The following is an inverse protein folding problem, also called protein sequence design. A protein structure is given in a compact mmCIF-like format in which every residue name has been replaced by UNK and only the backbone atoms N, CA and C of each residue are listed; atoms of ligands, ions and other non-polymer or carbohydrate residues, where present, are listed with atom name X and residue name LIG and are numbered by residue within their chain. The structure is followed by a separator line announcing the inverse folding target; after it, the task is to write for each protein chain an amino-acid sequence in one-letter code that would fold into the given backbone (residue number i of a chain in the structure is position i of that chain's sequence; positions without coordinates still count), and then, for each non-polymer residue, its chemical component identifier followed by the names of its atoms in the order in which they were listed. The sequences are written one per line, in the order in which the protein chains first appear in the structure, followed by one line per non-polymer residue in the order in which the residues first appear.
data_IF_864735740095
#
_entry.id   IF_864735740095
#
_cell.length_a   1.000
_cell.length_b   1.000
_cell.length_c   1.000
_cell.angle_alpha   90.00
_cell.angle_beta   90.00
_cell.angle_gamma   90.00
#
_symmetry.space_group_name_H-M   'P 1'
#
loop_
_entity.id
_entity.type
_entity.pdbx_description
1 polymer ?
#
# COMPACT_ATOMS: atom_id res chain seq x y z
N UNK A 1 -1.75 -12.32 18.07
CA UNK A 1 -0.70 -13.47 17.05
C UNK A 1 0.47 -13.50 17.79
N UNK A 2 0.70 -14.50 18.32
CA UNK A 2 2.12 -14.37 19.33
C UNK A 2 3.49 -14.50 18.65
N UNK A 3 3.50 -14.62 17.48
CA UNK A 3 4.69 -14.77 16.69
C UNK A 3 4.63 -14.03 15.10
N UNK A 4 6.11 -13.14 15.21
CA UNK A 4 6.42 -12.20 14.05
C UNK A 4 6.00 -12.66 12.62
N UNK A 5 6.27 -13.93 12.09
CA UNK A 5 6.08 -14.26 10.87
C UNK A 5 4.53 -14.24 10.62
N UNK A 6 3.52 -14.80 11.31
CA UNK A 6 2.28 -14.36 11.53
C UNK A 6 1.51 -13.53 11.70
N UNK A 7 1.80 -12.22 12.11
CA UNK A 7 1.69 -10.85 12.45
C UNK A 7 1.94 -10.34 10.95
N UNK A 8 2.93 -10.41 10.43
CA UNK A 8 3.56 -9.92 8.95
C UNK A 8 2.88 -10.73 7.68
N UNK A 9 2.41 -12.05 7.84
CA UNK A 9 1.33 -12.47 7.01
C UNK A 9 0.27 -12.67 7.11
N UNK A 10 -0.44 -12.01 8.04
CA UNK A 10 -1.34 -11.49 8.13
C UNK A 10 -1.68 -9.71 7.96
N UNK A 11 -0.75 -8.99 8.07
CA UNK A 11 -1.02 -7.87 7.72
C UNK A 11 -0.31 -7.60 6.22
N UNK A 12 0.24 -8.33 5.73
CA UNK A 12 0.50 -8.31 4.15
C UNK A 12 -0.97 -9.13 3.39
N UNK A 13 -1.28 -10.01 3.71
CA UNK A 13 -2.42 -10.59 3.29
C UNK A 13 -3.63 -9.73 3.13
N UNK A 14 -3.95 -8.59 4.30
CA UNK A 14 -5.02 -7.93 4.38
C UNK A 14 -4.50 -6.40 3.42
N UNK A 15 -3.33 -6.25 3.64
CA UNK A 15 -2.38 -5.17 2.72
C UNK A 15 -3.05 -5.16 1.05
N UNK A 16 -2.74 -6.76 0.88
CA UNK A 16 -2.87 -7.13 -0.73
C UNK A 16 -4.04 -6.88 -0.91
N UNK A 17 -5.29 -7.53 0.15
CA UNK A 17 -6.63 -6.88 0.03
C UNK A 17 -7.21 -6.34 -0.37
N UNK A 18 -6.67 -5.23 0.57
CA UNK A 18 -7.49 -3.61 0.25
C UNK A 18 -6.50 -3.02 -0.41
N UNK A 19 -5.36 -3.43 -1.01
CA UNK A 19 -4.89 -2.83 -1.96
C UNK A 19 -5.12 -2.92 -3.44
N UNK A 20 -5.86 -4.31 -3.46
CA UNK A 20 -6.43 -5.05 -5.13
C UNK A 20 -7.80 -4.36 -4.93
N UNK A 21 -8.90 -4.21 -3.71
CA UNK A 21 -9.87 -3.14 -3.98
C UNK A 21 -9.63 -1.89 -4.30
N UNK A 22 -8.65 -1.66 -3.76
CA UNK A 22 -8.30 0.04 -4.00
C UNK A 22 -8.26 0.33 -5.31
N UNK A 23 -6.95 -0.52 -5.87
CA UNK A 23 -6.18 -0.74 -7.09
C UNK A 23 -7.31 -0.49 -8.62
N UNK A 24 -8.40 -1.98 -7.80
CA UNK A 24 -9.84 -2.14 -8.72
C UNK A 24 -10.71 -1.05 -8.77
N UNK A 25 -10.87 0.04 -7.80
CA UNK A 25 -11.61 0.74 -7.63
C UNK A 25 -11.08 2.44 -8.64
N UNK A 26 -9.95 2.26 -8.58
CA UNK A 26 -8.31 3.24 -9.31
C UNK A 26 -8.83 3.05 -11.20
N UNK A 27 -8.74 1.95 -11.28
CA UNK A 27 -8.62 1.49 -12.79
C UNK A 27 -9.88 2.15 -12.83
N UNK A 28 -10.90 1.28 -12.44
CA UNK A 28 -12.41 1.84 -12.72
C UNK A 28 -12.81 3.56 -13.37
N UNK A 29 -12.24 4.16 -12.02
CA UNK A 29 -12.46 5.91 -12.55
C UNK A 29 -12.01 6.29 -13.38
N UNK A 30 -10.43 5.68 -13.63
CA UNK A 30 -9.68 5.53 -15.26
C UNK A 30 -10.02 5.27 -16.76
N UNK A 31 -11.53 4.62 -16.89
CA UNK A 31 -11.69 3.84 -17.77
C UNK A 31 -13.28 4.88 -18.04
N UNK A 32 -13.68 5.92 -16.95
CA UNK A 32 -14.87 6.91 -17.12
C UNK A 32 -14.02 7.99 -18.10
N UNK A 33 -12.80 7.81 -18.41
CA UNK A 33 -11.90 8.90 -19.07
C UNK A 33 -11.23 9.28 -20.32
N UNK A 34 -11.75 8.14 -21.20
CA UNK A 34 -10.97 7.66 -22.60
C UNK A 34 -11.25 8.71 -23.64
N UNK A 35 -11.50 9.81 -23.32
CA UNK A 35 -11.18 10.90 -24.77
C UNK A 35 -10.73 11.80 -24.70
N UNK A 36 -9.67 11.99 -23.84
CA UNK A 36 -8.81 13.02 -23.98
C UNK A 36 -7.33 12.91 -24.00
N UNK A 37 -6.79 11.64 -23.78
CA UNK A 37 -5.14 11.17 -23.57
C UNK A 37 -4.92 10.68 -24.88
N UNK A 38 -3.98 11.19 -26.05
CA UNK A 38 -3.50 10.96 -27.27
C UNK A 38 -2.38 10.01 -26.73
N UNK A 39 -2.38 8.80 -27.17
CA UNK A 39 -1.68 7.70 -26.20
C UNK A 39 -1.79 6.72 -25.39
N UNK A 40 -3.06 6.98 -24.74
CA UNK A 40 -3.53 5.67 -24.00
C UNK A 40 -4.17 4.82 -24.95
N UNK A 41 -4.35 3.46 -24.63
CA UNK A 41 -4.58 2.61 -25.26
C UNK A 41 -5.84 2.21 -25.17
N UNK A 42 -6.36 3.13 -24.68
CA UNK A 42 -8.55 3.78 -25.08
C UNK A 42 -8.67 3.96 -26.25
N UNK A 43 -7.84 4.75 -27.29
CA UNK A 43 -8.01 5.04 -28.16
C UNK A 43 -7.74 3.71 -29.20
N UNK A 44 -7.33 3.18 -29.10
CA UNK A 44 -6.73 2.01 -30.07
C UNK A 44 -7.72 1.35 -29.90
N UNK A 45 -8.28 0.85 -28.71
CA UNK A 45 -9.26 -0.70 -27.97
C UNK A 45 -10.68 0.05 -28.85
N UNK A 46 -11.58 1.19 -29.02
CA UNK A 46 -12.38 1.48 -29.43
C UNK A 46 -12.53 1.21 -31.12
N UNK A 47 -11.76 0.58 -31.55
CA UNK A 47 -11.51 0.18 -33.11
C UNK A 47 -11.79 -1.48 -33.34
N UNK A 48 -11.60 -2.01 -32.32
CA UNK A 48 -11.67 -3.60 -31.78
C UNK A 48 -13.09 -4.50 -31.26
N UNK A 49 -13.23 -5.61 -32.12
CA UNK A 49 -14.81 -6.10 -31.35
C UNK A 49 -14.89 -6.25 -29.93
N UNK A 50 -16.48 -5.59 -29.27
CA UNK A 50 -16.54 -5.47 -27.87
C UNK A 50 -15.79 -7.12 -27.22
N UNK A 51 -15.79 -7.85 -27.35
CA UNK A 51 -15.62 -8.96 -26.99
C UNK A 51 -14.01 -9.04 -26.54
N UNK A 52 -13.09 -8.52 -27.45
CA UNK A 52 -11.50 -8.10 -27.51
C UNK A 52 -11.05 -6.78 -26.76
N UNK A 53 -12.25 -5.86 -26.99
CA UNK A 53 -12.18 -4.21 -25.90
C UNK A 53 -12.27 -5.14 -24.12
N UNK A 54 -13.39 -6.06 -23.76
CA UNK A 54 -13.65 -6.09 -22.38
C UNK A 54 -12.93 -7.30 -22.32
N UNK A 55 -12.22 -8.18 -22.95
CA UNK A 55 -11.03 -8.79 -22.45
C UNK A 55 -10.02 -7.89 -22.41
N UNK A 56 -9.12 -6.95 -23.08
CA UNK A 56 -8.02 -6.17 -22.69
C UNK A 56 -8.42 -5.19 -21.50
N UNK A 57 -9.68 -4.52 -21.40
CA UNK A 57 -9.96 -3.78 -20.61
C UNK A 57 -9.68 -4.27 -18.93
N UNK A 58 -10.24 -5.80 -19.27
CA UNK A 58 -10.38 -6.75 -18.16
C UNK A 58 -8.91 -6.87 -17.71
N UNK A 59 -8.15 -7.32 -18.55
CA UNK A 59 -6.32 -8.06 -18.22
C UNK A 59 -5.93 -5.98 -18.04
N UNK A 60 -6.39 -5.44 -18.28
CA UNK A 60 -5.77 -4.09 -17.60
C UNK A 60 -5.51 -3.57 -16.62
N UNK A 61 -6.96 -3.94 -16.42
CA UNK A 61 -7.62 -3.15 -14.98
C UNK A 61 -7.12 -4.33 -13.64
N UNK A 62 -7.17 -5.78 -13.89
CA UNK A 62 -6.56 -6.72 -13.40
C UNK A 62 -5.07 -6.64 -12.97
N UNK A 63 -4.13 -6.14 -14.11
CA UNK A 63 -2.79 -6.23 -14.29
C UNK A 63 -2.81 -4.44 -12.96
N UNK A 64 -3.35 -3.48 -13.01
CA UNK A 64 -3.37 -2.35 -12.44
C UNK A 64 -3.73 -3.00 -11.08
N UNK A 65 -4.72 -3.33 -10.74
CA UNK A 65 -4.86 -4.11 -9.02
C UNK A 65 -4.53 -5.08 -8.78
N UNK A 66 -3.55 -5.85 -9.41
CA UNK A 66 -2.43 -6.99 -9.09
C UNK A 66 -0.98 -5.71 -8.83
N UNK A 67 -0.91 -5.36 -9.12
CA UNK A 67 0.24 -4.09 -8.68
C UNK A 67 -0.03 -3.36 -7.60
N UNK A 68 -0.92 -2.81 -7.54
CA UNK A 68 -1.74 -2.42 -6.12
C UNK A 68 -1.81 -3.02 -5.10
N UNK A 69 -2.39 -4.39 -5.01
CA UNK A 69 -2.38 -5.03 -4.17
C UNK A 69 -0.82 -5.47 -3.69
N UNK A 70 -0.02 -5.68 -4.51
CA UNK A 70 1.49 -6.23 -4.57
C UNK A 70 2.06 -5.41 -3.79
N UNK A 71 1.96 -3.47 -3.59
CA UNK A 71 2.34 -2.96 -3.32
C UNK A 71 2.05 -2.30 -1.99
N UNK A 72 1.07 -2.55 -1.72
CA UNK A 72 0.09 -2.57 -0.35
C UNK A 72 0.31 -3.76 0.56
N UNK A 73 0.55 -4.70 0.08
CA UNK A 73 0.99 -5.94 0.70
C UNK A 73 2.22 -5.81 1.63
N UNK A 74 3.15 -5.71 0.01
CA UNK A 74 4.62 -5.01 0.36
C UNK A 74 4.64 -4.09 1.73
N UNK A 75 4.03 -2.82 1.79
CA UNK A 75 3.89 -2.32 2.70
C UNK A 75 3.00 -3.01 3.73
N UNK A 76 2.44 -3.59 4.17
CA UNK A 76 2.29 -4.50 5.31
C UNK A 76 2.86 -4.71 5.63
N UNK A 77 3.61 -5.67 5.15
CA UNK A 77 4.19 -7.12 5.57
C UNK A 77 5.45 -6.61 6.51
N UNK A 78 6.19 -5.51 5.54
CA UNK A 78 7.40 -4.91 6.01
C UNK A 78 6.97 -3.91 7.38
N UNK A 79 5.85 -3.49 7.70
CA UNK A 79 5.79 -2.54 8.58
C UNK A 79 5.29 -3.53 9.61
N UNK A 80 4.64 -4.25 9.89
CA UNK A 80 4.40 -5.06 10.74
C UNK A 80 5.14 -6.13 11.18
N UNK A 81 6.36 -6.65 10.57
CA UNK A 81 7.14 -7.01 10.42
C UNK A 81 8.43 -6.45 11.62
N UNK A 82 8.76 -5.60 10.65
CA UNK A 82 9.64 -4.16 11.49
C UNK A 82 9.01 -3.81 12.77
N UNK A 83 7.95 -3.66 13.13
CA UNK A 83 7.16 -3.59 14.71
C UNK A 83 7.46 -4.51 15.55
N UNK A 84 7.11 -5.98 15.04
CA UNK A 84 6.87 -6.89 15.87
C UNK A 84 8.55 -7.46 16.00
N UNK A 85 9.49 -6.87 15.14
CA UNK A 85 11.07 -7.13 15.47
C UNK A 85 11.35 -6.46 16.79
N UNK A 86 11.44 -4.68 16.41
CA UNK A 86 11.51 -3.84 17.56
C UNK A 86 10.99 -4.31 18.58
N UNK A 87 10.04 -4.75 18.26
CA UNK A 87 8.81 -5.44 20.60
C UNK A 87 9.52 -6.05 20.65
N UNK A 88 9.89 -6.84 19.87
CA UNK A 88 10.78 -8.14 20.79
C UNK A 88 12.26 -8.03 21.11
N UNK A 89 12.43 -7.35 20.23
CA UNK A 89 13.90 -6.79 20.85
C UNK A 89 14.04 -5.46 22.08
N UNK A 90 13.05 -4.73 22.02
CA UNK A 90 12.77 -3.72 23.23
C UNK A 90 11.76 -3.85 24.50
N UNK A 91 11.31 -4.85 24.30
CA UNK A 91 9.88 -5.58 25.66
C UNK A 91 8.90 -4.28 25.45
N UNK A 92 8.77 -3.23 24.73
CA UNK A 92 7.83 -2.21 24.67
C UNK A 92 7.05 -2.01 23.60
N UNK A 93 5.71 -1.66 23.47
CA UNK A 93 5.11 -1.40 23.32
C UNK A 93 4.38 0.05 23.16
N UNK A 94 5.27 0.98 22.79
CA UNK A 94 5.02 2.62 22.71
C UNK A 94 4.92 2.98 21.29
N UNK A 95 4.92 4.61 20.99
CA UNK A 95 4.67 5.14 19.89
C UNK A 95 5.86 5.30 18.67
N UNK A 96 7.30 5.38 19.72
CA UNK A 96 8.14 5.00 19.06
C UNK A 96 8.74 4.09 18.15
N UNK A 97 7.72 2.24 18.96
CA UNK A 97 7.64 1.66 17.58
C UNK A 97 7.25 1.66 16.61
N UNK A 98 6.14 2.15 16.53
CA UNK A 98 5.40 2.69 15.26
C UNK A 98 5.78 3.56 14.41
N UNK A 99 6.30 4.75 14.58
CA UNK A 99 7.82 5.24 14.07
C UNK A 99 8.42 4.74 13.74
N UNK A 100 9.31 4.42 14.18
CA UNK A 100 10.44 3.36 13.46
C UNK A 100 9.99 2.15 12.53
N UNK A 101 9.01 1.84 12.88
CA UNK A 101 8.82 0.29 11.98
C UNK A 101 8.12 1.53 10.43
N UNK A 102 7.12 2.50 10.89
CA UNK A 102 6.91 3.58 10.01
C UNK A 102 8.51 4.26 9.46
N UNK A 103 9.43 4.52 9.35
CA UNK A 103 10.48 4.66 9.03
C UNK A 103 11.54 3.86 7.57
N UNK A 104 11.60 2.87 8.89
CA UNK A 104 12.18 1.41 8.09
C UNK A 104 11.20 1.32 6.39
N UNK A 105 10.10 1.25 6.99
CA UNK A 105 8.94 0.78 5.46
C UNK A 105 9.52 1.94 4.83
N UNK A 106 9.15 2.68 5.17
CA UNK A 106 9.41 3.76 3.89
C UNK A 106 10.89 4.06 3.16
N UNK A 107 11.51 4.17 4.36
CA UNK A 107 13.11 4.26 3.91
C UNK A 107 13.63 3.17 2.79
N UNK A 108 12.82 1.88 3.43
CA UNK A 108 13.44 0.66 2.34
C UNK A 108 12.35 0.21 0.86
N UNK A 109 11.07 0.71 1.20
CA UNK A 109 10.13 1.17 -0.38
C UNK A 109 11.10 2.45 -1.27
N UNK A 110 11.46 3.03 -0.55
CA UNK A 110 12.30 4.34 -1.13
C UNK A 110 13.38 4.37 -1.21
N UNK A 111 14.26 3.52 -1.12
CA UNK A 111 15.42 2.99 -1.35
C UNK A 111 16.06 2.92 -2.54
N UNK A 112 15.30 2.35 -3.79
CA UNK A 112 15.38 1.97 -4.85
C UNK A 112 15.93 3.57 -5.76
N UNK A 113 14.67 4.53 -5.23
CA UNK A 113 14.52 6.04 -5.69
C UNK A 113 15.52 6.93 -5.44
N UNK A 114 16.56 5.95 -4.45
CA UNK A 114 17.75 7.21 -4.17
C UNK A 114 17.52 7.17 -2.56
N UNK A 115 18.66 8.04 -2.49
CA UNK A 115 18.99 8.16 -0.97
C UNK A 115 17.83 9.55 -0.65
N UNK A 116 17.69 10.63 -0.95
CA UNK A 116 16.88 11.15 -1.09
C UNK A 116 15.25 11.27 -1.14
N UNK A 117 15.07 9.68 -1.95
CA UNK A 117 13.99 9.56 -1.78
C UNK A 117 13.35 8.22 -0.55
N UNK A 118 14.75 7.69 -0.14
CA UNK A 118 14.87 7.02 1.01
C UNK A 118 14.39 8.02 2.38
N UNK A 119 15.18 8.88 2.29
CA UNK A 119 15.05 9.88 3.63
C UNK A 119 13.25 10.54 3.38
N UNK A 120 12.98 10.96 2.59
CA UNK A 120 11.83 11.28 2.11
C UNK A 120 10.68 10.33 2.56
N UNK A 121 10.82 8.94 2.22
CA UNK A 121 10.28 8.15 2.29
C UNK A 121 9.81 7.49 4.03
N UNK A 122 10.90 7.45 4.48
CA UNK A 122 11.26 7.11 5.96
C UNK A 122 10.56 8.61 6.71
N UNK A 123 10.91 9.69 7.02
CA UNK A 123 10.42 10.90 7.40
C UNK A 123 8.15 10.75 6.93
N UNK A 124 7.93 10.93 5.89
CA UNK A 124 6.71 10.50 5.60
C UNK A 124 6.23 9.36 6.30
N UNK A 125 6.60 8.50 5.81
CA UNK A 125 5.92 7.29 6.93
C UNK A 125 5.84 7.17 8.42
N UNK A 126 7.10 7.48 8.79
CA UNK A 126 7.38 7.64 10.24
C UNK A 126 6.16 9.20 10.98
N UNK A 127 6.03 9.73 10.44
CA UNK A 127 5.12 10.83 10.55
C UNK A 127 3.91 10.20 10.49
N UNK A 128 3.51 9.46 9.15
CA UNK A 128 2.01 8.98 9.03
C UNK A 128 1.72 7.26 10.24
N UNK A 129 3.04 7.10 10.50
CA UNK A 129 2.74 6.41 11.78
C UNK A 129 2.52 6.69 12.81
N UNK A 130 3.33 8.19 13.09
CA UNK A 130 2.97 8.71 14.36
C UNK A 130 1.74 8.81 14.82
N UNK A 131 1.13 9.56 13.20
CA UNK A 131 -0.19 10.35 13.58
C UNK A 131 -1.51 9.11 13.62
N UNK A 132 -1.35 8.03 13.04
CA UNK A 132 -2.22 6.64 13.58
C UNK A 132 -2.08 6.03 14.84
N UNK A 133 -1.29 6.03 15.14
CA UNK A 133 -0.54 5.65 16.13
C UNK A 133 -1.28 6.87 17.62
N UNK A 134 -0.77 7.45 17.33
CA UNK A 134 -1.74 8.71 18.20
C UNK A 134 -3.08 8.78 18.21
N UNK A 135 -3.98 9.03 17.01
CA UNK A 135 -5.05 8.41 16.70
C UNK A 135 -5.62 6.74 17.53
N UNK A 136 -4.79 6.55 17.37
CA UNK A 136 -5.24 4.72 18.24
C UNK A 136 -5.39 4.92 19.36
N UNK A 137 -4.51 5.65 19.90
CA UNK A 137 -3.98 5.38 21.66
C UNK A 137 -5.17 6.43 21.60
N UNK A 138 -5.24 7.02 21.11
CA UNK A 138 -6.35 8.82 22.01
C UNK A 138 -7.89 7.66 22.98
N UNK A 139 -7.72 8.06 23.76
CA UNK A 139 -9.04 7.90 24.72
C UNK A 139 -9.99 8.16 24.10
N UNK A 140 -10.92 7.29 23.59
CA UNK A 140 -12.33 7.52 22.98
C UNK A 140 -13.08 8.78 24.70
N UNK A 141 -13.14 10.27 23.67
CA UNK A 141 -14.02 11.07 24.68
C UNK A 141 -15.42 10.91 24.18
N UNK A 142 -16.13 9.59 24.82
CA UNK A 142 -17.09 9.33 24.83
C UNK A 142 -17.72 8.94 25.96
N UNK A 143 -18.47 9.67 26.65
CA UNK A 143 -19.61 9.04 28.11
C UNK A 143 -19.05 8.48 29.18
#
# INVERSE_FOLDING_TARGET
MESCPGKTAVSGVMGFALGGAFGLFMASMQYDTPLHTPGSKGAELVSLPLRQQLKAGLKDMGARSFSSAKNFGKVGAIFAGTECCIEGFRAKNDLANGVLAGCITGGVLAAPAGPQAAALGCAGFAAFSAAIDAYMRRPSEID
#
